data_IF_096740708934
#
_entry.id   IF_096740708934
#
_cell.length_a   1.000
_cell.length_b   1.000
_cell.length_c   1.000
_cell.angle_alpha   90.00
_cell.angle_beta   90.00
_cell.angle_gamma   90.00
#
_symmetry.space_group_name_H-M   'P 1'
#
loop_
_entity.id
_entity.type
_entity.pdbx_description
1 polymer ?
#
# COMPACT_ATOMS: atom_id res chain seq x y z
N UNK A 1 -51.78 -22.66 -66.85
CA UNK A 1 -52.90 -21.53 -65.69
C UNK A 1 -50.96 -21.45 -65.11
N UNK A 2 -50.78 -20.01 -64.49
CA UNK A 2 -51.04 -18.68 -64.38
C UNK A 2 -51.43 -18.92 -62.70
N UNK A 3 -50.82 -18.21 -61.95
CA UNK A 3 -49.97 -17.18 -61.46
C UNK A 3 -49.18 -16.63 -60.42
N UNK A 4 -48.07 -16.32 -60.96
CA UNK A 4 -47.47 -15.29 -60.04
C UNK A 4 -47.17 -15.09 -58.72
N UNK A 5 -46.54 -14.22 -58.31
CA UNK A 5 -46.24 -13.39 -56.87
C UNK A 5 -44.68 -13.73 -56.70
N UNK A 6 -43.52 -13.04 -56.93
CA UNK A 6 -42.97 -11.59 -57.03
C UNK A 6 -42.79 -11.05 -55.51
N UNK A 7 -41.66 -10.06 -54.89
CA UNK A 7 -40.24 -10.31 -54.67
C UNK A 7 -40.07 -9.43 -53.35
N UNK A 8 -38.93 -8.67 -53.55
CA UNK A 8 -37.93 -8.33 -52.33
C UNK A 8 -37.05 -8.98 -51.36
N UNK A 9 -36.14 -9.54 -51.30
CA UNK A 9 -34.67 -8.17 -51.42
C UNK A 9 -34.87 -7.56 -49.97
N UNK A 10 -34.21 -7.87 -49.09
CA UNK A 10 -33.09 -7.18 -48.50
C UNK A 10 -31.69 -7.69 -47.72
N UNK A 11 -30.86 -6.61 -48.28
CA UNK A 11 -29.29 -6.54 -48.08
C UNK A 11 -29.69 -5.88 -46.60
N UNK A 12 -28.96 -6.73 -45.64
CA UNK A 12 -28.07 -6.22 -44.30
C UNK A 12 -27.02 -5.68 -44.08
N UNK A 13 -26.51 -4.74 -44.58
CA UNK A 13 -24.91 -4.17 -43.97
C UNK A 13 -25.05 -3.73 -42.80
N UNK A 14 -24.67 -5.05 -41.93
CA UNK A 14 -24.33 -4.45 -40.27
C UNK A 14 -23.20 -3.69 -39.91
N UNK A 15 -23.17 -2.48 -40.31
CA UNK A 15 -22.30 -1.42 -39.57
C UNK A 15 -22.12 -1.61 -38.13
N UNK A 16 -21.16 -2.83 -37.84
CA UNK A 16 -20.56 -2.48 -36.30
C UNK A 16 -19.98 -1.45 -36.02
N UNK A 17 -20.68 -0.36 -35.24
CA UNK A 17 -20.39 0.91 -34.47
C UNK A 17 -20.03 0.72 -33.50
N UNK A 18 -18.49 0.35 -33.73
CA UNK A 18 -17.37 0.07 -32.03
C UNK A 18 -18.13 1.62 -31.24
N UNK A 19 -18.80 1.32 -30.49
CA UNK A 19 -18.97 1.97 -29.62
C UNK A 19 -17.56 1.77 -28.67
N UNK A 20 -16.56 2.82 -28.50
CA UNK A 20 -15.56 3.42 -27.90
C UNK A 20 -15.88 3.44 -26.28
N UNK A 21 -16.06 2.25 -25.57
CA UNK A 21 -16.04 2.50 -23.92
C UNK A 21 -15.02 3.19 -23.52
N UNK A 22 -14.76 4.19 -23.37
CA UNK A 22 -13.98 4.92 -22.55
C UNK A 22 -14.01 4.50 -21.47
N UNK A 23 -13.56 3.53 -20.80
CA UNK A 23 -13.16 2.69 -19.57
C UNK A 23 -12.43 4.14 -18.86
N UNK A 24 -13.09 5.11 -18.36
CA UNK A 24 -12.87 5.85 -16.96
C UNK A 24 -12.61 4.89 -16.25
N UNK A 25 -10.87 4.08 -16.12
CA UNK A 25 -10.87 3.31 -15.09
C UNK A 25 -10.51 4.87 -13.49
N UNK A 26 -11.04 4.42 -13.18
CA UNK A 26 -11.48 5.26 -11.79
C UNK A 26 -9.65 5.08 -11.39
N UNK A 27 -8.66 6.00 -11.65
CA UNK A 27 -7.25 6.04 -11.28
C UNK A 27 -7.65 6.45 -9.85
N UNK A 28 -7.63 5.44 -8.85
CA UNK A 28 -7.24 5.17 -7.67
C UNK A 28 -6.40 6.30 -6.87
N UNK A 29 -6.90 7.86 -7.07
CA UNK A 29 -6.27 8.44 -6.19
C UNK A 29 -5.38 7.82 -4.77
N UNK A 30 -4.01 7.80 -4.88
CA UNK A 30 -2.84 7.48 -4.41
C UNK A 30 -3.69 8.25 -3.07
N UNK A 31 -3.45 7.47 -1.69
CA UNK A 31 -3.93 7.85 -0.25
C UNK A 31 -2.73 8.37 0.56
N UNK A 32 -2.42 9.55 1.52
CA UNK A 32 -1.69 10.35 1.84
C UNK A 32 -1.78 8.66 3.29
N UNK A 33 -2.40 8.52 4.29
CA UNK A 33 -2.70 7.46 4.65
C UNK A 33 -3.73 5.89 4.43
N UNK A 34 -2.80 4.56 4.94
CA UNK A 34 -3.18 3.79 4.47
C UNK A 34 -3.65 2.94 5.83
N UNK A 35 -5.00 2.05 5.94
CA UNK A 35 -5.01 1.39 6.92
C UNK A 35 -4.99 -0.19 5.97
N UNK A 36 -4.75 -1.03 6.55
CA UNK A 36 -4.57 -2.22 6.15
C UNK A 36 -5.63 -3.56 6.15
N UNK A 37 -6.60 -2.61 6.44
CA UNK A 37 -8.39 -3.52 5.93
C UNK A 37 -8.92 -2.32 5.00
N UNK A 38 -8.35 -1.43 4.56
CA UNK A 38 -8.66 -0.64 3.16
C UNK A 38 -8.34 -1.29 1.76
N UNK A 39 -9.06 -1.99 1.20
CA UNK A 39 -9.06 -2.67 -0.06
C UNK A 39 -8.45 -1.42 -0.85
N UNK A 40 -9.04 -0.17 -0.98
CA UNK A 40 -8.63 1.02 -2.13
C UNK A 40 -7.17 0.71 -1.91
N UNK A 41 -6.65 0.46 -1.10
CA UNK A 41 -5.32 1.18 -0.95
C UNK A 41 -4.33 -0.58 -1.04
N UNK A 42 -4.96 -1.16 -1.55
CA UNK A 42 -4.04 -2.42 -1.64
C UNK A 42 -3.09 -2.70 -2.82
N UNK A 43 -3.60 -1.72 -4.21
CA UNK A 43 -2.30 -1.27 -4.85
C UNK A 43 -1.24 -0.58 -4.57
N UNK A 44 -1.31 0.10 -3.10
CA UNK A 44 -0.59 1.39 -2.35
C UNK A 44 0.54 0.26 -1.45
N UNK A 45 0.53 -1.24 -1.51
CA UNK A 45 0.97 -2.25 -0.71
C UNK A 45 1.74 -2.96 -1.39
N UNK A 46 3.19 -1.75 -2.03
CA UNK A 46 4.00 -2.68 -2.68
C UNK A 46 4.58 -4.21 -2.58
N UNK A 47 5.59 -4.88 -1.91
CA UNK A 47 5.54 -5.74 -1.04
C UNK A 47 5.82 -5.74 0.11
N UNK A 48 6.10 -7.09 0.83
CA UNK A 48 6.07 -7.83 1.77
C UNK A 48 5.15 -7.25 2.74
N UNK A 49 3.51 -7.26 2.72
CA UNK A 49 3.18 -7.70 3.26
C UNK A 49 2.25 -8.62 2.76
N UNK A 50 1.56 -9.80 4.30
CA UNK A 50 0.90 -11.18 3.74
C UNK A 50 -0.84 -10.42 3.64
N UNK A 51 -1.19 -11.28 4.05
CA UNK A 51 -2.69 -11.34 3.55
C UNK A 51 -3.54 -10.39 4.42
N UNK A 52 -4.45 -9.92 4.78
CA UNK A 52 -5.56 -9.42 6.04
C UNK A 52 -5.99 -10.49 6.72
N UNK A 53 -5.37 -10.30 8.19
CA UNK A 53 -5.63 -11.20 9.32
C UNK A 53 -6.84 -10.05 10.08
N UNK A 54 -7.68 -10.78 10.41
CA UNK A 54 -8.69 -10.39 11.37
C UNK A 54 -9.35 -9.20 11.01
N UNK A 55 -9.39 -9.10 9.99
CA UNK A 55 -9.79 -7.63 8.93
C UNK A 55 -9.28 -6.54 9.34
N UNK A 56 -8.01 -6.84 9.84
CA UNK A 56 -7.59 -5.10 10.77
C UNK A 56 -6.13 -4.90 10.42
N UNK A 57 -5.41 -6.31 9.92
CA UNK A 57 -4.07 -6.01 10.21
C UNK A 57 -3.14 -6.74 9.41
N UNK A 58 -2.00 -6.81 9.19
CA UNK A 58 -1.09 -7.58 7.77
C UNK A 58 0.49 -7.83 8.81
N UNK A 59 0.51 -9.47 8.69
CA UNK A 59 1.74 -9.51 8.88
C UNK A 59 3.03 -8.62 7.62
N UNK A 60 3.59 -8.48 8.25
CA UNK A 60 4.82 -7.97 7.15
C UNK A 60 6.47 -8.92 7.12
N UNK A 61 6.47 -9.25 5.94
CA UNK A 61 7.94 -9.72 5.84
C UNK A 61 9.33 -9.05 6.29
N UNK A 62 10.70 -9.25 6.41
CA UNK A 62 11.31 -8.86 6.64
C UNK A 62 11.63 -7.21 6.32
N UNK A 63 11.43 -7.59 4.43
CA UNK A 63 11.51 -5.92 3.88
C UNK A 63 9.98 -5.72 3.44
N UNK A 64 9.31 -4.32 3.27
CA UNK A 64 7.87 -3.99 3.34
C UNK A 64 8.13 -2.84 2.98
N UNK A 65 7.33 -2.42 1.73
CA UNK A 65 7.17 -1.08 0.76
C UNK A 65 5.97 -0.53 0.59
N UNK A 66 5.61 0.17 0.71
CA UNK A 66 4.04 1.53 0.60
C UNK A 66 4.80 2.28 -0.28
N UNK A 67 3.59 2.63 -1.45
CA UNK A 67 3.56 4.08 -2.23
C UNK A 67 2.49 4.52 -1.51
N UNK A 68 3.08 6.05 -1.04
CA UNK A 68 1.95 7.05 -0.69
C UNK A 68 1.99 8.23 -1.45
N UNK A 69 1.00 9.29 -1.41
CA UNK A 69 0.95 10.34 -1.65
C UNK A 69 1.26 11.25 -0.59
N UNK A 70 2.25 12.57 -0.61
CA UNK A 70 2.08 13.45 0.01
C UNK A 70 1.07 14.59 0.11
N UNK A 71 0.58 14.57 1.74
CA UNK A 71 -0.29 15.29 1.48
C UNK A 71 -0.41 16.70 1.33
N UNK A 72 -1.12 17.41 0.98
CA UNK A 72 -0.96 18.93 0.10
C UNK A 72 -0.22 19.83 1.31
N UNK A 73 0.83 20.71 0.37
CA UNK A 73 1.72 21.55 1.63
C UNK A 73 2.41 20.78 1.69
N UNK A 74 3.16 19.73 2.05
CA UNK A 74 4.14 19.13 2.64
C UNK A 74 5.32 19.23 1.87
N UNK A 75 5.59 19.86 0.75
CA UNK A 75 6.60 20.00 0.00
C UNK A 75 6.94 21.23 0.19
N UNK A 76 6.62 22.06 1.02
CA UNK A 76 6.90 23.23 1.86
C UNK A 76 7.12 22.91 3.07
N UNK A 77 6.36 22.59 4.28
CA UNK A 77 6.59 22.66 5.27
C UNK A 77 6.23 20.95 6.21
N UNK A 78 7.47 20.23 4.99
CA UNK A 78 7.38 19.01 4.95
C UNK A 78 6.24 17.88 6.09
N UNK A 79 6.11 16.40 6.40
CA UNK A 79 5.18 16.06 6.62
C UNK A 79 5.46 15.02 7.65
N UNK A 80 5.05 13.99 8.93
CA UNK A 80 5.69 13.05 9.55
C UNK A 80 4.73 11.88 8.97
N UNK A 81 5.91 11.03 8.72
CA UNK A 81 6.08 9.41 8.78
C UNK A 81 5.39 8.95 10.13
N UNK A 82 4.42 8.14 9.71
CA UNK A 82 3.92 7.26 10.95
C UNK A 82 3.26 5.96 10.60
N UNK A 83 3.77 5.07 11.32
CA UNK A 83 3.64 3.32 10.97
C UNK A 83 2.77 2.61 12.16
N UNK A 84 1.71 2.86 12.34
CA UNK A 84 1.24 2.05 13.60
C UNK A 84 1.14 0.65 13.28
N UNK A 85 1.86 0.18 14.29
CA UNK A 85 2.59 -1.83 14.58
C UNK A 85 2.07 -1.81 15.79
N UNK A 86 2.43 -3.14 15.71
CA UNK A 86 2.75 -4.37 16.63
C UNK A 86 3.61 -5.08 17.04
N UNK A 87 4.25 -5.10 18.16
CA UNK A 87 5.47 -6.51 18.04
C UNK A 87 4.73 -7.29 18.63
N UNK A 88 4.44 -8.74 18.39
CA UNK A 88 3.92 -9.58 18.75
C UNK A 88 4.67 -10.34 19.76
N UNK A 89 4.45 -11.06 20.78
CA UNK A 89 5.16 -12.18 21.61
C UNK A 89 5.72 -12.58 20.74
N UNK A 90 5.64 -13.48 19.86
CA UNK A 90 6.14 -14.60 19.10
C UNK A 90 7.47 -13.82 18.51
N UNK A 91 7.98 -12.76 18.30
CA UNK A 91 8.59 -12.56 17.31
C UNK A 91 10.07 -11.70 18.76
N UNK A 92 9.14 -11.09 19.88
CA UNK A 92 10.26 -10.96 21.10
C UNK A 92 10.91 -12.31 21.26
N UNK A 93 10.16 -13.16 21.48
CA UNK A 93 9.79 -14.53 22.16
C UNK A 93 11.27 -15.34 21.82
N UNK A 94 11.27 -15.63 20.35
CA UNK A 94 12.51 -15.91 19.17
C UNK A 94 13.82 -15.08 18.93
N UNK A 95 13.40 -13.70 18.67
CA UNK A 95 14.68 -12.91 18.09
C UNK A 95 14.79 -11.50 19.35
N UNK A 96 14.27 -12.04 20.32
CA UNK A 96 14.46 -10.88 21.58
C UNK A 96 14.22 -9.21 20.84
N UNK A 97 15.15 -8.23 20.71
CA UNK A 97 15.00 -6.83 19.96
C UNK A 97 14.97 -6.98 18.96
N UNK A 98 14.27 -5.85 17.88
CA UNK A 98 13.85 -5.96 16.56
C UNK A 98 14.23 -4.73 16.41
N UNK A 99 14.96 -4.39 14.98
CA UNK A 99 15.02 -2.75 14.68
C UNK A 99 14.64 -2.43 13.40
N UNK A 100 13.59 -1.23 13.26
CA UNK A 100 12.97 -1.26 12.48
C UNK A 100 13.65 0.33 11.43
N UNK A 101 14.39 -0.08 10.47
CA UNK A 101 14.85 1.39 9.54
C UNK A 101 13.39 1.45 8.22
N UNK A 102 13.96 2.94 7.71
CA UNK A 102 13.08 3.57 7.04
C UNK A 102 14.04 4.37 5.73
N UNK A 103 13.17 4.24 4.91
CA UNK A 103 13.72 5.36 3.51
C UNK A 103 12.46 5.80 2.90
N UNK A 104 12.81 7.31 3.35
CA UNK A 104 11.96 7.89 1.98
C UNK A 104 12.20 8.64 0.51
N UNK A 105 12.07 7.89 -0.06
CA UNK A 105 12.28 7.71 -1.32
C UNK A 105 14.21 7.87 -1.06
N UNK A 106 15.03 8.61 -1.30
CA UNK A 106 16.31 8.48 -1.31
C UNK A 106 16.80 8.85 0.00
N UNK A 107 15.87 9.24 1.16
CA UNK A 107 16.38 9.98 2.42
C UNK A 107 16.05 8.75 3.40
N UNK A 108 17.35 8.24 3.97
CA UNK A 108 17.01 7.64 5.51
C UNK A 108 16.47 8.00 6.49
N UNK A 109 15.69 7.07 6.90
CA UNK A 109 15.08 7.93 8.26
C UNK A 109 15.74 7.29 9.46
N UNK A 110 15.91 7.94 10.52
CA UNK A 110 16.13 7.30 12.06
C UNK A 110 15.49 5.49 12.15
N UNK A 111 16.63 5.19 12.63
CA UNK A 111 15.93 3.76 13.10
C UNK A 111 15.62 3.46 14.25
N UNK A 112 14.32 2.39 14.89
CA UNK A 112 13.89 2.61 15.76
C UNK A 112 14.01 1.21 16.52
N UNK A 113 14.56 0.92 17.60
CA UNK A 113 14.65 -0.62 18.42
C UNK A 113 13.67 -1.14 19.62
N UNK A 114 13.08 -1.92 19.13
CA UNK A 114 11.49 -2.38 19.90
C UNK A 114 12.32 -3.28 20.23
N UNK A 115 12.01 -3.76 21.81
CA UNK A 115 12.59 -4.20 22.68
C UNK A 115 11.45 -5.47 23.75
N UNK A 116 10.32 -4.79 23.51
CA UNK A 116 9.22 -5.31 24.61
C UNK A 116 7.86 -5.69 23.39
N UNK A 117 6.87 -6.72 23.98
CA UNK A 117 5.82 -7.05 23.37
C UNK A 117 4.97 -5.60 23.07
N UNK A 118 4.10 -5.04 22.04
CA UNK A 118 2.97 -4.37 22.29
C UNK A 118 2.82 -3.43 21.17
N UNK A 119 1.87 -2.31 20.80
CA UNK A 119 1.24 -1.62 19.96
C UNK A 119 1.99 -0.20 20.29
N UNK A 120 3.03 0.40 18.81
CA UNK A 120 3.60 1.40 18.53
C UNK A 120 3.20 2.11 17.40
N UNK A 121 3.91 3.20 17.20
CA UNK A 121 3.69 4.19 16.11
C UNK A 121 5.07 4.67 16.08
N UNK A 122 5.88 4.57 15.01
CA UNK A 122 7.27 4.41 14.38
C UNK A 122 6.56 6.13 13.86
N UNK A 123 7.81 6.51 14.52
CA UNK A 123 7.26 8.29 13.85
C UNK A 123 8.33 8.62 13.58
N UNK A 124 8.59 9.16 12.28
CA UNK A 124 9.83 10.10 11.78
C UNK A 124 9.16 11.69 10.71
N UNK A 125 9.97 12.83 10.82
CA UNK A 125 10.12 14.30 9.61
C UNK A 125 10.29 13.24 8.72
N UNK A 126 9.57 14.11 7.92
CA UNK A 126 10.22 13.42 6.34
C UNK A 126 10.10 15.36 5.52
N UNK A 127 11.39 15.69 5.42
CA UNK A 127 11.66 16.94 4.57
C UNK A 127 10.84 17.38 3.27
N UNK A 128 10.38 18.08 3.37
CA UNK A 128 9.67 18.97 1.88
C UNK A 128 10.60 19.00 0.73
N UNK A 129 11.29 18.48 0.74
CA UNK A 129 12.14 18.48 -0.06
C UNK A 129 11.77 17.10 -1.32
N UNK A 130 11.92 15.73 -0.52
CA UNK A 130 11.36 14.36 -1.26
C UNK A 130 9.82 14.42 -1.32
N UNK A 131 9.22 15.49 -0.88
CA UNK A 131 7.57 15.30 -0.83
C UNK A 131 7.17 16.01 -2.04
N UNK A 132 7.82 16.40 -3.17
CA UNK A 132 7.58 17.32 -4.24
C UNK A 132 6.73 16.87 -5.40
N UNK A 133 6.65 15.33 -5.08
CA UNK A 133 5.97 14.74 -6.27
C UNK A 133 4.73 14.34 -5.93
N UNK A 134 4.51 13.52 -7.05
CA UNK A 134 2.86 12.76 -7.13
C UNK A 134 2.93 11.68 -5.86
N UNK A 135 4.01 11.11 -5.45
CA UNK A 135 3.93 10.08 -5.13
C UNK A 135 4.90 10.10 -4.28
N UNK A 136 5.15 9.19 -3.21
CA UNK A 136 6.71 8.58 -2.58
C UNK A 136 6.63 7.38 -2.02
N UNK A 137 7.77 6.57 -2.33
CA UNK A 137 7.69 5.32 -1.58
C UNK A 137 8.32 5.25 -0.58
N UNK A 138 7.81 4.86 0.52
CA UNK A 138 8.44 4.25 1.74
C UNK A 138 8.83 3.02 2.43
N UNK A 139 10.15 2.51 1.87
CA UNK A 139 11.03 1.62 2.29
C UNK A 139 11.29 1.15 3.23
N UNK A 140 10.94 0.28 4.15
CA UNK A 140 11.10 -0.57 5.51
C UNK A 140 11.91 -1.75 5.53
N UNK A 141 12.62 -1.84 6.69
CA UNK A 141 13.65 -2.92 7.05
C UNK A 141 13.57 -3.33 8.36
N UNK A 142 13.61 -4.35 8.90
CA UNK A 142 13.88 -5.32 9.84
C UNK A 142 15.20 -5.37 10.19
N UNK A 143 16.10 -5.58 10.79
CA UNK A 143 16.91 -6.36 11.14
C UNK A 143 16.79 -7.57 11.14
N UNK A 144 16.04 -8.07 11.73
CA UNK A 144 15.82 -9.75 11.84
C UNK A 144 14.31 -10.03 11.44
N UNK A 145 13.72 -11.04 11.35
CA UNK A 145 12.59 -11.88 11.15
C UNK A 145 12.66 -13.10 11.15
N UNK A 146 11.20 -13.38 11.53
CA UNK A 146 11.25 -15.21 11.92
C UNK A 146 11.11 -15.53 10.61
N UNK A 147 11.95 -16.24 10.15
CA UNK A 147 12.22 -17.26 8.96
C UNK A 147 10.86 -18.20 8.81
N UNK A 148 10.87 -18.31 7.26
CA UNK A 148 9.80 -19.44 7.12
C UNK A 148 9.86 -20.67 7.43
N UNK A 149 8.91 -21.30 8.09
CA UNK A 149 9.28 -22.58 8.84
C UNK A 149 8.40 -23.99 7.83
N UNK A 150 8.32 -24.79 8.96
CA UNK A 150 7.59 -26.49 8.45
C UNK A 150 6.23 -25.95 8.48
N UNK A 151 5.53 -25.29 9.81
CA UNK A 151 4.11 -25.01 10.26
C UNK A 151 3.84 -23.50 9.46
N UNK A 152 4.64 -22.65 9.63
CA UNK A 152 4.37 -21.17 9.24
C UNK A 152 5.16 -21.17 7.82
N UNK A 153 4.72 -20.77 7.06
CA UNK A 153 5.16 -20.88 5.55
C UNK A 153 5.46 -19.38 5.29
N UNK A 154 5.60 -17.96 5.90
CA UNK A 154 5.59 -16.76 5.87
C UNK A 154 6.76 -16.60 6.75
N UNK A 155 7.77 -15.80 5.81
CA UNK A 155 8.74 -15.28 6.90
C UNK A 155 7.94 -14.00 7.54
N UNK A 156 7.70 -13.70 8.96
CA UNK A 156 7.34 -13.36 9.69
C UNK A 156 7.62 -11.71 10.51
N UNK A 157 7.91 -10.73 10.36
CA UNK A 157 8.53 -9.29 10.82
C UNK A 157 7.89 -8.88 11.87
N UNK A 158 6.80 -7.87 11.68
CA UNK A 158 5.86 -7.08 12.74
C UNK A 158 4.54 -6.83 12.01
N UNK A 159 3.44 -6.86 12.57
CA UNK A 159 2.14 -6.96 12.40
C UNK A 159 1.95 -4.81 12.00
N UNK A 160 1.41 -5.00 11.12
CA UNK A 160 1.41 -3.57 10.57
C UNK A 160 -0.99 -3.45 10.29
N UNK A 161 -1.19 -2.00 11.02
CA UNK A 161 -2.54 -1.71 10.96
C UNK A 161 -2.76 -0.10 10.02
N UNK A 162 -1.72 0.57 9.99
CA UNK A 162 -1.92 1.70 8.99
C UNK A 162 -0.50 2.05 9.01
N UNK A 163 -0.21 2.85 7.55
CA UNK A 163 0.60 3.42 7.05
C UNK A 163 0.61 5.26 6.70
N UNK A 164 0.94 6.41 7.09
CA UNK A 164 0.53 7.22 6.58
C UNK A 164 1.69 8.36 6.33
N UNK A 165 1.27 9.80 5.78
CA UNK A 165 2.26 10.57 5.52
C UNK A 165 1.00 11.91 6.06
N UNK A 166 1.42 12.38 7.54
CA UNK A 166 0.42 13.74 7.90
C UNK A 166 1.16 15.09 7.68
N UNK A 167 0.14 15.99 7.39
CA UNK A 167 0.67 17.24 7.24
C UNK A 167 1.03 17.83 8.37
N UNK A 168 2.57 18.31 8.47
CA UNK A 168 2.92 19.14 9.89
C UNK A 168 1.62 20.75 9.94
N UNK A 169 1.53 21.31 8.80
CA UNK A 169 -0.06 22.19 9.12
C UNK A 169 -1.13 22.01 9.21
N UNK A 170 -1.53 20.55 9.81
CA UNK A 170 -2.94 20.10 10.05
C UNK A 170 -2.80 20.33 11.78
N UNK A 171 -3.07 22.32 11.66
CA UNK A 171 -3.62 22.08 13.49
C UNK A 171 -4.92 23.08 12.79
#
# INVERSE_FOLDING_TARGET
>A
MTRRRIAAVFLFALATSVCKRSSKHQASELLSVVSMDDPRADSQLLQGFHMLEEGKWRWTARQFSVILRPPPGSAQDGARLELALNIPDVVVKQLGAVTLSAMAGSISLAPEKYTATGNYVYTRDVPGGVLAGDNLTIDYALDKAIPAGKIEKRELGLIVTSVGLVSKSSK
#
